data_IF_659641854868
#
_entry.id   IF_659641854868
#
_cell.length_a   1.000
_cell.length_b   1.000
_cell.length_c   1.000
_cell.angle_alpha   90.00
_cell.angle_beta   90.00
_cell.angle_gamma   90.00
#
_symmetry.space_group_name_H-M   'P 1'
#
loop_
_entity.id
_entity.type
_entity.pdbx_description
1 polymer ?
#
# COMPACT_ATOMS: atom_id res chain seq x y z
N UNK A 1 10.36 9.23 9.89
CA UNK A 1 10.70 8.18 9.08
C UNK A 1 12.11 8.14 7.96
N UNK A 2 12.58 6.65 8.42
CA UNK A 2 13.38 6.74 6.92
C UNK A 2 13.22 5.70 5.78
N UNK A 3 13.40 5.65 4.91
CA UNK A 3 13.42 4.46 4.09
C UNK A 3 13.57 3.44 4.22
N UNK A 4 14.34 3.08 5.49
CA UNK A 4 14.75 1.52 5.81
C UNK A 4 13.39 1.13 6.47
N UNK A 5 12.80 1.86 7.37
CA UNK A 5 12.15 1.59 8.38
C UNK A 5 10.71 1.74 7.96
N UNK A 6 10.66 2.05 6.93
CA UNK A 6 9.72 2.02 5.92
C UNK A 6 9.41 0.79 4.86
N UNK A 7 11.04 0.42 4.54
CA UNK A 7 10.71 -1.05 3.70
C UNK A 7 10.67 -2.45 4.60
N UNK A 8 11.02 -1.80 6.15
CA UNK A 8 10.46 -3.09 7.04
C UNK A 8 9.28 -3.04 7.22
N UNK A 9 8.45 -2.39 6.92
CA UNK A 9 7.36 -2.08 7.44
C UNK A 9 6.42 -2.88 6.48
N UNK A 10 6.95 -2.66 5.06
CA UNK A 10 6.68 -3.36 3.95
C UNK A 10 6.64 -4.49 3.97
N UNK A 11 7.84 -4.84 4.45
CA UNK A 11 8.39 -6.68 4.20
C UNK A 11 7.61 -7.43 5.16
N UNK A 12 7.20 -6.99 6.46
CA UNK A 12 6.45 -7.12 7.41
C UNK A 12 4.62 -7.41 6.93
N UNK A 13 4.23 -6.88 6.31
CA UNK A 13 2.99 -6.32 5.85
C UNK A 13 3.14 -7.26 4.81
N UNK A 14 3.56 -7.64 3.65
CA UNK A 14 4.08 -8.49 2.47
C UNK A 14 4.18 -10.15 3.12
N UNK A 15 4.54 -9.98 4.64
CA UNK A 15 4.94 -11.81 5.12
C UNK A 15 3.70 -12.52 5.49
N UNK A 16 2.71 -11.25 6.48
CA UNK A 16 1.64 -11.30 6.79
C UNK A 16 0.83 -11.33 6.32
N UNK A 17 0.27 -10.48 5.29
CA UNK A 17 -1.20 -10.70 4.88
C UNK A 17 -0.64 -10.90 3.14
N UNK A 18 0.17 -11.49 3.12
CA UNK A 18 0.11 -11.24 1.16
C UNK A 18 -0.23 -10.48 -0.02
N UNK A 19 -0.21 -9.09 0.09
CA UNK A 19 -1.17 -7.90 -0.40
C UNK A 19 -0.52 -8.40 -1.76
N UNK A 20 -1.59 -7.52 -2.30
CA UNK A 20 -1.08 -7.54 -4.13
C UNK A 20 -0.64 -6.36 -4.40
N UNK A 21 -0.78 -5.39 -3.28
CA UNK A 21 -0.24 -4.23 -3.94
C UNK A 21 -0.36 -3.25 -2.36
N UNK A 22 0.67 -2.54 -2.07
CA UNK A 22 0.84 -1.69 -1.09
C UNK A 22 1.18 -0.06 -1.98
N UNK A 23 0.37 1.22 -1.24
CA UNK A 23 0.55 1.94 -1.87
C UNK A 23 0.89 3.11 -1.15
N UNK A 24 2.09 3.96 -0.77
CA UNK A 24 2.13 5.04 0.01
C UNK A 24 1.51 6.61 -0.82
N UNK A 25 0.52 6.83 -0.16
CA UNK A 25 0.10 8.61 -0.64
C UNK A 25 0.12 9.38 0.94
N UNK A 26 -0.65 10.79 0.58
CA UNK A 26 -0.60 11.92 1.02
C UNK A 26 0.52 12.52 1.15
N UNK A 27 1.18 13.24 2.19
CA UNK A 27 1.66 14.17 2.29
C UNK A 27 3.79 13.38 1.98
N UNK A 28 3.49 12.17 2.41
CA UNK A 28 5.09 11.40 2.14
C UNK A 28 5.24 11.46 0.47
N UNK A 29 3.84 11.33 -0.25
CA UNK A 29 4.29 10.69 -1.83
C UNK A 29 4.32 11.90 -2.65
N UNK A 30 3.45 12.77 -1.89
CA UNK A 30 3.36 13.96 -3.04
C UNK A 30 3.71 15.32 -2.60
N UNK A 31 4.35 15.50 -1.57
CA UNK A 31 4.09 16.91 -0.87
C UNK A 31 5.36 16.87 -0.23
N UNK A 32 6.27 17.95 0.79
CA UNK A 32 6.91 17.71 1.60
C UNK A 32 6.29 17.76 3.05
N UNK A 33 6.93 16.21 3.41
CA UNK A 33 6.13 16.04 4.57
C UNK A 33 6.93 17.01 6.08
N UNK A 34 5.79 17.40 7.30
CA UNK A 34 6.67 17.98 7.96
C UNK A 34 6.46 17.23 9.19
N UNK A 35 7.11 17.48 9.99
CA UNK A 35 6.90 16.55 11.73
C UNK A 35 5.70 16.02 12.05
N UNK A 36 4.69 16.45 11.94
CA UNK A 36 3.59 16.27 12.38
C UNK A 36 2.93 15.18 11.16
N UNK A 37 3.21 15.11 10.10
CA UNK A 37 3.15 14.22 9.06
C UNK A 37 2.85 13.02 9.39
N UNK A 38 1.55 12.27 8.79
CA UNK A 38 1.26 10.42 8.98
C UNK A 38 1.40 10.10 8.03
N UNK A 39 1.91 8.94 7.67
CA UNK A 39 2.13 8.21 6.88
C UNK A 39 1.40 7.45 6.87
N UNK A 40 0.91 7.58 4.99
CA UNK A 40 -0.57 6.88 4.74
C UNK A 40 -0.23 6.07 3.42
N UNK A 41 -1.08 5.00 3.99
CA UNK A 41 -1.09 3.54 3.04
C UNK A 41 -1.85 2.98 3.04
N UNK A 42 -1.92 2.56 1.35
CA UNK A 42 -3.50 2.01 0.93
C UNK A 42 -2.75 0.49 0.78
N UNK A 43 -3.10 -0.67 1.45
CA UNK A 43 -3.06 -2.27 0.98
C UNK A 43 -3.94 -2.96 0.45
N UNK A 44 -3.66 -3.47 -0.57
CA UNK A 44 -4.66 -3.98 -1.38
C UNK A 44 -4.49 -5.49 -1.65
N UNK A 45 -5.99 -6.33 -1.10
CA UNK A 45 -5.52 -7.37 -0.47
C UNK A 45 -6.61 -8.45 -0.75
N UNK A 46 -7.00 -9.85 -1.59
CA UNK A 46 -7.94 -10.20 -1.10
C UNK A 46 -8.32 -10.96 0.62
N UNK A 47 -9.72 -10.89 0.66
CA UNK A 47 -9.70 -11.05 1.80
C UNK A 47 -11.45 -10.77 2.15
N UNK A 48 -12.02 -11.63 3.03
CA UNK A 48 -13.54 -11.62 3.57
C UNK A 48 -13.74 -11.02 4.80
N UNK A 49 -12.72 -10.64 5.65
CA UNK A 49 -12.95 -9.92 7.06
C UNK A 49 -12.94 -8.91 6.55
N UNK A 50 -14.30 -8.22 7.79
CA UNK A 50 -14.50 -7.04 7.80
C UNK A 50 -13.54 -5.60 7.96
N UNK A 51 -13.83 -4.54 6.94
CA UNK A 51 -12.74 -3.39 7.19
C UNK A 51 -12.03 -3.47 8.81
N UNK A 52 -12.79 -3.70 9.95
CA UNK A 52 -11.97 -3.40 11.34
C UNK A 52 -11.01 -4.16 11.44
N UNK A 53 -11.51 -5.52 11.35
CA UNK A 53 -10.73 -6.55 11.47
C UNK A 53 -9.66 -6.45 10.69
N UNK A 54 -9.41 -6.05 9.76
CA UNK A 54 -8.56 -5.95 8.80
C UNK A 54 -7.24 -4.96 9.26
N UNK A 55 -8.17 -3.32 9.32
CA UNK A 55 -7.12 -2.78 10.05
C UNK A 55 -6.48 -2.96 11.13
N UNK A 56 -7.09 -4.17 12.00
CA UNK A 56 -6.59 -4.36 13.32
C UNK A 56 -5.59 -6.04 12.81
N UNK A 57 -5.31 -6.68 11.91
CA UNK A 57 -4.53 -7.52 11.53
C UNK A 57 -3.45 -6.51 10.51
N UNK A 58 -4.00 -5.71 10.24
CA UNK A 58 -2.43 -5.38 9.41
C UNK A 58 -1.70 -4.06 10.66
N UNK A 59 -2.53 -3.83 11.16
CA UNK A 59 -1.64 -2.78 12.59
C UNK A 59 -1.03 -3.74 13.58
N UNK A 60 -1.52 -4.72 13.74
CA UNK A 60 -0.64 -5.94 14.00
C UNK A 60 0.49 -6.39 13.79
N UNK A 61 0.82 -6.11 12.55
CA UNK A 61 1.72 -6.59 12.07
C UNK A 61 2.95 -5.31 12.51
N UNK A 62 2.94 -4.52 12.42
CA UNK A 62 3.85 -3.36 12.32
C UNK A 62 3.76 -2.46 14.19
N UNK A 63 4.07 -3.56 15.02
CA UNK A 63 4.14 -3.61 16.86
C UNK A 63 5.79 -4.19 16.77
N UNK A 64 6.19 -2.55 17.35
CA UNK A 64 5.51 -1.58 17.69
C UNK A 64 5.56 -0.38 17.17
N UNK A 65 4.58 0.37 17.17
CA UNK A 65 4.56 1.61 16.28
C UNK A 65 6.11 2.77 15.93
N UNK A 66 6.53 2.40 14.87
CA UNK A 66 7.49 3.22 14.70
C UNK A 66 7.55 4.42 14.37
N UNK A 67 6.19 4.93 13.68
CA UNK A 67 6.18 6.52 13.54
C UNK A 67 4.32 6.18 13.20
N UNK A 68 3.67 7.60 13.61
CA UNK A 68 2.62 7.62 13.32
C UNK A 68 2.28 7.34 11.90
N UNK A 69 0.86 6.43 11.62
CA UNK A 69 0.56 5.71 9.71
C UNK A 69 -0.90 5.76 10.32
N UNK A 70 -0.93 5.70 8.94
CA UNK A 70 -2.75 5.47 8.57
C UNK A 70 -2.56 4.77 7.61
N UNK A 71 -3.57 3.11 7.82
CA UNK A 71 -3.67 2.45 7.12
C UNK A 71 -5.25 2.06 6.51
N UNK A 72 -5.05 1.97 5.22
CA UNK A 72 -6.63 1.51 4.29
C UNK A 72 -6.43 0.36 4.42
N UNK A 73 -7.11 -0.69 4.28
CA UNK A 73 -7.20 -1.84 3.59
C UNK A 73 -8.24 -2.38 2.59
N UNK A 74 -7.86 -2.61 1.84
CA UNK A 74 -9.77 -2.45 0.58
C UNK A 74 -9.00 -3.74 -0.12
N UNK A 75 -10.42 -4.53 -0.87
CA UNK A 75 -10.33 -5.42 -1.46
C UNK A 75 -9.81 -4.99 -2.97
N UNK A 76 -9.31 -5.53 -3.94
CA UNK A 76 -9.24 -5.26 -5.66
C UNK A 76 -10.55 -4.91 -6.24
N UNK A 77 -11.62 -5.92 -6.08
CA UNK A 77 -13.06 -5.56 -6.15
C UNK A 77 -13.57 -4.00 -5.41
N UNK A 78 -13.05 -3.47 -4.17
CA UNK A 78 -13.53 -3.05 -3.66
C UNK A 78 -12.91 -1.23 -4.54
N UNK A 79 -11.57 -1.84 -5.16
CA UNK A 79 -10.92 -0.38 -5.33
C UNK A 79 -11.43 -0.65 -6.89
N UNK A 80 -11.71 -0.80 -7.77
CA UNK A 80 -12.35 -0.91 -9.06
C UNK A 80 -14.03 -0.53 -8.57
N UNK A 81 -14.39 -0.82 -7.87
CA UNK A 81 -16.14 -0.63 -7.18
C UNK A 81 -16.33 1.28 -7.22
N UNK A 82 -14.92 1.53 -6.33
CA UNK A 82 -14.48 2.89 -6.26
C UNK A 82 -14.51 3.84 -7.11
N UNK A 83 -13.31 3.31 -8.09
CA UNK A 83 -13.26 4.36 -9.48
C UNK A 83 -14.40 4.33 -10.28
N UNK A 84 -14.96 3.28 -10.38
CA UNK A 84 -16.10 2.78 -11.17
C UNK A 84 -17.44 3.78 -10.81
N UNK A 85 -17.55 4.04 -9.27
CA UNK A 85 -18.49 5.00 -9.03
C UNK A 85 -17.85 6.63 -9.03
N UNK A 86 -16.99 7.11 -9.44
CA UNK A 86 -16.07 8.09 -9.28
C UNK A 86 -15.40 8.83 -8.43
N UNK A 87 -15.07 8.05 -6.99
CA UNK A 87 -14.48 8.34 -6.01
C UNK A 87 -12.96 8.56 -5.85
N UNK A 88 -12.94 10.39 -6.07
CA UNK A 88 -11.55 10.88 -6.32
C UNK A 88 -10.84 10.55 -5.37
N UNK A 89 -10.59 10.29 -3.78
CA UNK A 89 -9.97 10.05 -3.41
C UNK A 89 -9.29 8.46 -3.34
N UNK A 90 -10.16 7.59 -4.23
CA UNK A 90 -9.06 6.54 -4.58
C UNK A 90 -8.54 6.61 -5.55
N UNK A 91 -9.38 7.34 -6.86
CA UNK A 91 -8.67 7.95 -7.94
C UNK A 91 -7.44 8.37 -7.93
N UNK A 92 -7.04 9.47 -6.90
CA UNK A 92 -5.87 10.02 -6.76
C UNK A 92 -4.96 9.18 -6.28
N UNK A 93 -5.25 8.14 -5.39
CA UNK A 93 -4.03 7.14 -4.69
C UNK A 93 -3.57 6.48 -5.61
N UNK A 94 -4.76 5.69 -6.11
CA UNK A 94 -3.80 4.76 -7.72
C UNK A 94 -3.25 5.19 -8.67
N UNK A 95 -3.92 6.83 -9.14
CA UNK A 95 -2.77 7.30 -9.86
C UNK A 95 -1.98 8.29 -9.79
N UNK A 96 -1.66 8.63 -8.17
CA UNK A 96 -0.36 9.54 -8.06
C UNK A 96 0.30 8.88 -6.74
N UNK A 97 -0.16 8.10 -5.91
CA UNK A 97 0.20 7.05 -5.32
C UNK A 97 1.77 6.99 -5.78
N UNK A 98 2.59 6.28 -4.62
CA UNK A 98 4.04 5.54 -4.84
C UNK A 98 3.70 4.10 -4.61
N UNK A 99 3.60 3.50 -5.59
CA UNK A 99 3.79 1.94 -5.52
C UNK A 99 4.89 1.66 -4.56
N UNK A 100 5.13 0.60 -3.34
CA UNK A 100 5.66 0.70 -2.64
C UNK A 100 6.03 -1.28 -2.63
N UNK A 101 5.10 -2.11 -2.99
CA UNK A 101 5.33 -3.04 -3.73
C UNK A 101 3.60 -3.34 -4.35
N UNK A 102 4.06 -4.36 -4.89
CA UNK A 102 3.40 -4.78 -6.35
C UNK A 102 3.40 -6.21 -6.79
N UNK A 103 2.60 -7.59 -6.42
CA UNK A 103 2.71 -9.16 -6.35
C UNK A 103 3.24 -9.08 -7.92
N UNK A 104 3.90 -10.11 -8.06
CA UNK A 104 4.51 -10.51 -9.72
C UNK A 104 5.05 -9.11 -10.29
N UNK A 105 4.85 -7.87 -10.00
CA UNK A 105 5.30 -6.96 -10.71
C UNK A 105 6.71 -6.45 -10.03
N UNK A 106 7.36 -7.07 -8.51
CA UNK A 106 8.20 -6.75 -7.95
C UNK A 106 9.22 -7.79 -8.68
N UNK A 107 8.52 -8.96 -8.65
CA UNK A 107 9.26 -10.60 -9.05
C UNK A 107 10.06 -9.86 -10.47
N UNK A 108 9.28 -8.93 -11.31
CA UNK A 108 9.94 -8.50 -12.49
C UNK A 108 11.28 -7.06 -12.92
N UNK A 109 10.53 -6.67 -11.54
CA UNK A 109 11.94 -5.60 -11.53
C UNK A 109 13.51 -6.08 -11.75
N UNK A 110 13.84 -7.26 -11.70
CA UNK A 110 15.23 -7.68 -12.12
C UNK A 110 14.91 -7.85 -13.76
N UNK A 111 13.89 -7.87 -14.21
CA UNK A 111 13.41 -8.54 -15.27
C UNK A 111 13.18 -7.31 -16.66
N UNK A 112 12.97 -7.87 -16.42
CA UNK A 112 12.24 -7.02 -17.33
C UNK A 112 11.65 -7.06 -17.83
N UNK A 113 11.36 -7.22 -18.40
CA UNK A 113 10.69 -7.19 -18.58
C UNK A 113 10.69 -7.55 -19.14
N UNK A 114 10.84 -7.44 -19.93
CA UNK A 114 10.17 -7.53 -20.40
C UNK A 114 10.25 -8.17 -20.78
N UNK A 115 9.77 -7.50 -21.16
CA UNK A 115 9.92 -7.82 -21.70
C UNK A 115 9.82 -8.02 -21.78
N UNK A 116 9.81 -8.45 -21.79
CA UNK A 116 9.33 -8.45 -21.68
C UNK A 116 9.00 -8.06 -21.78
N UNK A 117 9.18 -8.79 -22.68
CA UNK A 117 8.36 -8.53 -22.31
C UNK A 117 8.11 -8.63 -22.48
N UNK A 118 8.32 -8.99 -22.93
CA UNK A 118 7.81 -8.49 -22.51
C UNK A 118 8.19 -9.13 -22.58
N UNK A 119 8.11 -9.38 -22.77
CA UNK A 119 8.09 -9.03 -22.66
C UNK A 119 8.11 -8.98 -21.98
#
# INVERSE_FOLDING_TARGET
MTQEILDEIVRRLVAALDPEKIILFGSYAYGVPSGDSVVDLLVIMQTTARPADRYVAASNTIRPRPFPYDLLVKTPDEIAGAIAKGNGFIQEIVRHGRVLYARGESDMAGVPDVSEKGS
#
